data_IF_818465632676
#
_entry.id   IF_818465632676
#
_cell.length_a   1.000
_cell.length_b   1.000
_cell.length_c   1.000
_cell.angle_alpha   90.00
_cell.angle_beta   90.00
_cell.angle_gamma   90.00
#
_symmetry.space_group_name_H-M   'P 1'
#
loop_
_entity.id
_entity.type
_entity.pdbx_description
1 polymer ?
#
# COMPACT_ATOMS: atom_id res chain seq x y z
N UNK A 1 0.20 -20.80 -8.13
CA UNK A 1 -0.04 -20.97 -6.46
C UNK A 1 -1.37 -21.92 -6.00
N UNK A 2 -0.97 -22.73 -4.66
CA UNK A 2 -2.10 -23.34 -3.98
C UNK A 2 -2.48 -22.40 -2.95
N UNK A 3 -3.37 -21.94 -2.84
CA UNK A 3 -4.27 -21.26 -1.53
C UNK A 3 -4.94 -21.87 -0.90
N UNK A 4 -4.78 -21.99 0.50
CA UNK A 4 -6.43 -22.86 1.12
C UNK A 4 -7.18 -22.23 1.37
N UNK A 5 -7.93 -22.22 0.81
CA UNK A 5 -9.21 -21.14 1.54
C UNK A 5 -9.57 -21.17 2.90
N UNK A 6 -9.17 -21.91 3.61
CA UNK A 6 -9.46 -21.83 4.81
C UNK A 6 -8.82 -21.22 5.75
N UNK A 7 -7.67 -20.70 5.04
CA UNK A 7 -6.33 -20.28 5.80
C UNK A 7 -6.33 -18.41 5.57
N UNK A 8 -6.90 -18.18 7.17
CA UNK A 8 -7.00 -16.22 7.05
C UNK A 8 -5.80 -16.06 6.58
N UNK A 9 -6.41 -14.93 5.67
CA UNK A 9 -5.09 -14.31 4.90
C UNK A 9 -4.95 -12.76 5.23
N UNK A 10 -4.14 -11.90 5.24
CA UNK A 10 -4.11 -10.56 5.18
C UNK A 10 -3.14 -10.37 3.84
N UNK A 11 -3.35 -9.24 3.35
CA UNK A 11 -2.65 -8.54 2.37
C UNK A 11 -1.85 -7.36 2.26
N UNK A 12 -0.66 -7.28 2.47
CA UNK A 12 0.22 -6.03 2.67
C UNK A 12 0.77 -5.61 1.81
N UNK A 13 0.22 -4.16 1.14
CA UNK A 13 0.82 -3.39 -0.37
C UNK A 13 1.43 -2.67 0.04
N UNK A 14 2.73 -2.47 -0.35
CA UNK A 14 3.54 -1.67 -0.38
C UNK A 14 3.27 -0.45 -1.41
N UNK A 15 2.88 0.67 -1.32
CA UNK A 15 2.49 1.68 -2.40
C UNK A 15 3.39 2.19 -3.20
N UNK A 16 4.11 2.57 -3.04
CA UNK A 16 5.29 3.40 -3.04
C UNK A 16 6.22 2.39 -4.56
N UNK A 17 6.97 1.24 -3.70
CA UNK A 17 7.16 0.19 -4.49
C UNK A 17 6.39 -0.25 -5.63
N UNK A 18 5.05 -0.86 -5.57
CA UNK A 18 4.03 -1.26 -5.91
C UNK A 18 4.07 -0.31 -7.28
N UNK A 19 3.81 1.05 -7.17
CA UNK A 19 3.88 2.11 -8.10
C UNK A 19 4.86 2.23 -8.94
N UNK A 20 6.33 2.09 -8.30
CA UNK A 20 7.51 2.31 -9.01
C UNK A 20 7.79 0.58 -10.21
N UNK A 21 7.40 -0.43 -9.71
CA UNK A 21 7.34 -1.35 -10.78
C UNK A 21 6.43 -1.41 -12.12
N UNK A 22 5.27 -0.91 -11.83
CA UNK A 22 4.17 -0.99 -12.59
C UNK A 22 4.44 -0.26 -14.19
N UNK A 23 4.94 1.33 -12.92
CA UNK A 23 5.81 2.28 -13.93
C UNK A 23 6.93 1.83 -14.97
N UNK A 24 7.60 0.84 -14.21
CA UNK A 24 8.79 0.72 -14.82
C UNK A 24 8.35 -0.16 -15.96
N UNK A 25 7.29 -1.19 -15.39
CA UNK A 25 6.59 -2.24 -16.69
C UNK A 25 5.83 -2.32 -17.56
N UNK A 26 5.73 -0.77 -17.75
CA UNK A 26 4.29 -0.01 -18.33
C UNK A 26 3.25 -0.09 -18.12
N UNK A 27 2.66 -0.44 -17.34
CA UNK A 27 0.80 -1.02 -17.08
C UNK A 27 0.79 -0.36 -15.68
N UNK A 28 -0.73 -0.72 -15.53
CA UNK A 28 -1.77 0.24 -14.62
C UNK A 28 -2.18 -1.25 -13.97
N UNK A 29 -2.45 -1.15 -12.21
CA UNK A 29 -3.14 -1.94 -11.66
C UNK A 29 -4.52 -1.55 -11.44
N UNK A 30 -5.06 -2.40 -11.83
CA UNK A 30 -6.60 -2.45 -11.63
C UNK A 30 -6.76 -2.76 -9.66
N UNK A 31 -6.94 -2.31 -9.21
CA UNK A 31 -7.19 -2.57 -7.28
C UNK A 31 -8.10 -3.46 -7.28
N UNK A 32 -9.58 -3.24 -8.00
CA UNK A 32 -10.66 -3.76 -7.77
C UNK A 32 -10.39 -5.09 -8.49
N UNK A 33 -9.80 -5.13 -8.83
CA UNK A 33 -9.74 -6.55 -9.46
C UNK A 33 -8.83 -6.90 -8.69
N UNK A 34 -7.73 -6.88 -8.45
CA UNK A 34 -6.50 -7.27 -7.44
C UNK A 34 -7.50 -7.24 -6.30
N UNK A 35 -8.10 -6.97 -5.18
CA UNK A 35 -8.70 -7.30 -3.81
C UNK A 35 -9.60 -8.55 -4.60
N UNK A 36 -10.76 -8.47 -5.48
CA UNK A 36 -11.70 -9.46 -6.08
C UNK A 36 -11.02 -10.55 -6.22
N UNK A 37 -9.78 -10.91 -6.86
CA UNK A 37 -8.26 -11.98 -7.18
C UNK A 37 -8.37 -12.55 -5.94
N UNK A 38 -8.24 -11.91 -4.48
CA UNK A 38 -7.68 -12.24 -3.14
C UNK A 38 -8.93 -12.89 -2.95
N UNK A 39 -10.11 -12.04 -2.75
CA UNK A 39 -11.07 -12.14 -1.87
C UNK A 39 -11.78 -13.78 -2.15
N UNK A 40 -11.83 -14.12 -3.66
CA UNK A 40 -12.32 -15.15 -4.23
C UNK A 40 -11.36 -16.60 -3.79
N UNK A 41 -10.10 -16.54 -3.82
CA UNK A 41 -9.28 -17.39 -3.40
C UNK A 41 -8.95 -17.62 -1.75
N UNK A 42 -9.02 -16.32 -1.19
CA UNK A 42 -8.77 -16.65 0.17
C UNK A 42 -9.84 -16.43 1.16
N UNK A 43 -9.46 -16.97 2.08
CA UNK A 43 -10.08 -15.84 3.52
C UNK A 43 -9.63 -14.75 3.39
N UNK A 44 -9.62 -13.65 2.60
CA UNK A 44 -9.23 -12.32 2.80
C UNK A 44 -9.76 -11.66 4.28
N UNK A 45 -8.65 -11.86 5.25
CA UNK A 45 -9.12 -11.03 6.48
C UNK A 45 -9.36 -9.27 6.32
N UNK A 46 -8.07 -8.75 5.93
CA UNK A 46 -8.30 -7.38 5.44
C UNK A 46 -6.93 -6.91 4.22
N UNK A 47 -6.93 -6.41 3.56
CA UNK A 47 -6.18 -5.64 2.53
C UNK A 47 -5.47 -4.52 2.69
N UNK A 48 -4.31 -4.10 3.44
CA UNK A 48 -3.75 -3.08 3.96
C UNK A 48 -3.07 -2.11 2.52
N UNK A 49 -2.97 -1.25 2.42
CA UNK A 49 -2.44 -0.08 1.72
C UNK A 49 -1.59 0.98 1.89
N UNK A 50 0.17 0.59 1.96
CA UNK A 50 0.96 1.74 2.55
C UNK A 50 1.22 2.59 2.08
N UNK A 51 1.24 4.21 2.34
CA UNK A 51 1.26 5.06 1.26
C UNK A 51 2.02 6.25 2.29
N UNK A 52 3.03 6.84 1.79
CA UNK A 52 3.58 8.32 2.45
C UNK A 52 2.65 9.22 1.72
N UNK A 53 2.34 10.44 2.28
CA UNK A 53 1.71 11.74 1.79
C UNK A 53 2.60 12.53 1.93
N UNK A 54 2.90 13.74 0.94
CA UNK A 54 3.25 15.06 0.96
C UNK A 54 2.47 15.86 1.96
N UNK A 55 2.58 16.04 3.19
CA UNK A 55 1.56 17.67 4.14
C UNK A 55 1.91 18.70 3.61
N UNK A 56 2.93 19.22 2.60
CA UNK A 56 3.30 20.43 2.16
C UNK A 56 2.20 20.98 0.98
N UNK A 57 1.34 20.26 0.18
CA UNK A 57 0.62 20.42 -0.65
C UNK A 57 -1.04 20.23 -0.37
N UNK A 58 -1.86 21.35 -0.42
CA UNK A 58 -3.13 21.59 -0.47
C UNK A 58 -3.82 20.53 -1.29
N UNK A 59 -3.18 19.98 -2.19
CA UNK A 59 -3.62 18.68 -2.92
C UNK A 59 -2.26 17.36 -2.83
N UNK A 60 -2.25 16.37 -2.54
CA UNK A 60 -1.56 15.51 -2.67
C UNK A 60 -2.04 14.75 -4.52
N UNK A 61 -1.10 14.55 -4.90
CA UNK A 61 -1.93 13.53 -6.39
C UNK A 61 -2.13 12.16 -5.95
N UNK A 62 -2.03 11.67 -4.97
CA UNK A 62 -2.45 10.47 -4.56
C UNK A 62 -3.68 10.05 -3.75
N UNK A 63 -3.83 11.12 -3.41
CA UNK A 63 -5.55 11.44 -2.70
C UNK A 63 -6.66 10.53 -3.62
N UNK A 64 -7.11 11.21 -4.54
CA UNK A 64 -8.08 10.56 -5.05
C UNK A 64 -8.01 8.71 -5.37
N UNK A 65 -6.32 8.58 -5.48
CA UNK A 65 -6.26 6.85 -4.95
C UNK A 65 -6.67 6.51 -3.55
N UNK A 66 -5.77 7.12 -3.10
CA UNK A 66 -6.01 6.66 -1.65
C UNK A 66 -7.88 6.41 -1.20
N UNK A 67 -8.36 7.94 -1.37
CA UNK A 67 -9.62 7.89 -1.18
C UNK A 67 -10.68 7.16 -1.92
N UNK A 68 -10.45 5.88 -3.23
CA UNK A 68 -11.16 5.67 -3.77
C UNK A 68 -10.69 4.00 -3.21
N UNK A 69 -9.18 3.90 -3.26
CA UNK A 69 -8.98 2.51 -2.11
C UNK A 69 -9.66 2.05 -0.68
N UNK A 70 -9.74 3.47 -0.01
CA UNK A 70 -10.56 3.64 1.23
C UNK A 70 -11.94 2.64 0.93
N UNK A 71 -12.42 3.49 -0.38
CA UNK A 71 -13.99 3.21 -0.06
C UNK A 71 -13.95 1.84 -1.00
N UNK A 72 -13.25 1.22 -1.74
CA UNK A 72 -13.36 0.08 -2.21
C UNK A 72 -12.70 -1.08 -1.19
N UNK A 73 -12.94 -1.16 -0.19
CA UNK A 73 -12.33 -1.99 1.36
C UNK A 73 -11.42 -2.32 1.13
N UNK A 74 -9.70 -1.02 0.86
CA UNK A 74 -8.68 -1.21 1.44
C UNK A 74 -8.33 -0.07 2.37
N UNK A 75 -7.51 -1.08 4.05
CA UNK A 75 -7.12 -0.30 4.80
C UNK A 75 -6.23 0.72 4.35
N UNK A 76 -6.03 1.95 4.68
CA UNK A 76 -5.24 2.76 4.43
C UNK A 76 -4.17 3.24 5.98
N UNK A 77 -3.11 2.86 5.23
CA UNK A 77 -1.66 3.12 6.55
C UNK A 77 -1.05 4.18 5.80
N UNK A 78 -1.37 5.13 6.49
CA UNK A 78 -0.41 6.36 6.16
C UNK A 78 0.51 7.30 6.72
N UNK A 79 1.64 7.78 6.09
CA UNK A 79 2.54 9.07 6.97
C UNK A 79 2.96 9.79 6.22
N UNK A 80 3.51 11.24 7.16
CA UNK A 80 3.82 12.33 6.41
C UNK A 80 4.80 12.18 5.50
N UNK A 81 4.99 12.47 4.32
CA UNK A 81 6.43 12.55 3.12
C UNK A 81 7.24 13.25 3.71
N UNK A 82 8.29 12.82 3.68
CA UNK A 82 9.72 14.72 4.11
C UNK A 82 9.91 15.10 2.79
N UNK A 83 9.96 16.34 2.66
CA UNK A 83 10.77 16.64 1.44
C UNK A 83 12.20 17.52 2.03
N UNK A 84 12.80 16.80 1.38
CA UNK A 84 14.86 17.04 1.42
C UNK A 84 15.32 17.44 0.23
N UNK A 85 16.23 18.87 0.42
CA UNK A 85 17.13 18.93 -0.67
C UNK A 85 18.05 17.94 -0.65
N UNK A 86 18.81 17.69 -2.20
CA UNK A 86 19.98 16.82 -1.36
C UNK A 86 21.23 17.49 -1.67
N UNK A 87 22.36 17.40 -1.65
CA UNK A 87 23.60 18.38 -1.85
C UNK A 87 23.83 18.89 -3.38
N UNK A 88 22.92 18.45 -3.90
CA UNK A 88 22.90 18.93 -5.54
C UNK A 88 22.15 19.36 -5.68
N UNK A 89 21.16 20.29 -4.95
CA UNK A 89 20.21 21.47 -4.91
C UNK A 89 18.52 20.41 -5.43
N UNK A 90 18.72 19.48 -5.47
CA UNK A 90 17.58 18.35 -6.49
C UNK A 90 16.77 18.31 -5.58
N UNK A 91 15.26 18.10 -5.23
CA UNK A 91 14.00 18.03 -4.28
C UNK A 91 14.05 16.97 -4.06
N UNK A 92 13.92 16.24 -3.08
CA UNK A 92 13.51 14.72 -2.95
C UNK A 92 12.68 14.15 -1.88
N UNK A 93 11.77 13.38 -1.87
CA UNK A 93 10.68 12.85 -0.99
C UNK A 93 11.16 11.64 -0.26
N UNK A 94 11.47 12.00 0.94
CA UNK A 94 11.43 10.66 1.61
C UNK A 94 9.93 9.83 2.71
N UNK A 95 9.77 9.21 2.46
CA UNK A 95 8.67 8.65 2.77
C UNK A 95 8.46 6.70 2.73
N UNK A 96 9.14 6.70 3.85
CA UNK A 96 9.82 5.09 3.60
C UNK A 96 8.32 4.40 4.94
N UNK A 97 7.34 3.26 4.16
CA UNK A 97 6.35 2.62 5.08
C UNK A 97 7.24 1.37 5.65
N UNK A 98 8.57 0.81 5.24
CA UNK A 98 9.21 -0.66 5.41
C UNK A 98 8.93 -0.83 7.06
N UNK A 99 9.01 -0.13 8.02
CA UNK A 99 9.15 0.13 9.34
C UNK A 99 7.49 -0.13 9.82
N UNK A 100 6.82 0.51 9.42
CA UNK A 100 5.02 0.61 9.34
C UNK A 100 4.71 -0.84 9.31
N UNK A 101 5.21 -1.15 8.02
CA UNK A 101 4.56 -2.35 7.19
C UNK A 101 5.06 -3.64 7.87
N UNK A 102 6.35 -3.94 8.09
CA UNK A 102 6.77 -4.55 9.36
C UNK A 102 6.32 -4.51 10.57
N UNK A 103 5.83 -4.20 11.54
CA UNK A 103 5.55 -4.08 12.66
C UNK A 103 3.90 -4.45 12.44
N UNK A 104 3.34 -3.85 11.51
CA UNK A 104 1.64 -4.22 11.63
C UNK A 104 1.72 -5.63 10.89
N UNK A 105 2.29 -6.16 9.74
CA UNK A 105 2.67 -7.84 9.80
C UNK A 105 3.09 -8.82 11.19
N UNK A 106 3.88 -8.22 11.59
CA UNK A 106 3.50 -8.62 13.19
C UNK A 106 3.12 -9.14 13.80
N UNK A 107 2.31 -8.25 13.88
CA UNK A 107 1.02 -7.82 14.85
C UNK A 107 0.07 -8.54 14.51
N UNK A 108 -0.51 -8.81 13.69
CA UNK A 108 -1.06 -9.36 12.37
C UNK A 108 -1.11 -11.07 12.42
N UNK A 109 0.09 -11.31 12.85
CA UNK A 109 0.60 -12.74 12.73
C UNK A 109 -0.09 -13.93 13.26
N UNK A 110 -0.09 -13.20 14.76
CA UNK A 110 -0.46 -14.13 15.82
C UNK A 110 -2.21 -13.68 15.96
N UNK A 111 -2.59 -13.08 15.18
CA UNK A 111 -4.02 -13.32 14.74
C UNK A 111 -4.99 -13.46 13.87
N UNK A 112 -3.48 -14.28 12.81
CA UNK A 112 -4.30 -14.96 11.94
C UNK A 112 -4.06 -16.91 11.61
N UNK A 113 -3.62 -17.06 12.67
CA UNK A 113 -3.23 -18.45 13.20
C UNK A 113 -5.13 -18.87 13.69
#
# INVERSE_FOLDING_TARGET
MRFNPQERTALFIDGANLYAATRSLGFDVDYRRLLDYFDVKLNLIRAYYYSALLETEEYSPLKPLTDWLAYNGYSLVTKPAKEFTDAAGRRRIKGNMDIELAIDMLELADELE
#
